data_IF_659354029682
#
_entry.id   IF_659354029682
#
_cell.length_a   1.000
_cell.length_b   1.000
_cell.length_c   1.000
_cell.angle_alpha   90.00
_cell.angle_beta   90.00
_cell.angle_gamma   90.00
#
_symmetry.space_group_name_H-M   'P 1'
#
loop_
_entity.id
_entity.type
_entity.pdbx_description
1 polymer ?
#
# COMPACT_ATOMS: atom_id res chain seq x y z
N UNK A 1 -11.16 -19.45 16.35
CA UNK A 1 -10.55 -18.29 16.61
C UNK A 1 -11.07 -16.94 15.15
N UNK A 2 -11.51 -16.04 15.70
CA UNK A 2 -12.09 -14.94 15.19
C UNK A 2 -11.15 -14.33 14.08
N UNK A 3 -10.89 -13.66 12.89
CA UNK A 3 -10.24 -12.94 12.11
C UNK A 3 -9.52 -11.63 13.32
N UNK A 4 -10.03 -11.00 13.73
CA UNK A 4 -10.14 -10.37 14.98
C UNK A 4 -9.43 -10.69 15.95
N UNK A 5 -8.98 -11.55 16.36
CA UNK A 5 -8.09 -12.32 17.30
C UNK A 5 -6.76 -12.82 16.71
N UNK A 6 -6.84 -13.10 15.45
CA UNK A 6 -5.56 -13.09 14.93
C UNK A 6 -4.87 -11.85 13.86
N UNK A 7 -5.94 -11.04 13.92
CA UNK A 7 -5.02 -9.81 13.15
C UNK A 7 -4.64 -8.93 14.54
N UNK A 8 -5.21 -9.14 15.67
CA UNK A 8 -4.25 -8.41 17.05
C UNK A 8 -2.87 -9.41 17.04
N UNK A 9 -2.86 -10.43 17.10
CA UNK A 9 -1.75 -11.33 17.35
C UNK A 9 -0.31 -10.80 16.28
N UNK A 10 -1.02 -10.94 14.63
CA UNK A 10 0.09 -10.76 13.79
C UNK A 10 0.26 -8.92 13.78
N UNK A 11 -0.57 -7.84 14.01
CA UNK A 11 -0.46 -6.44 14.30
C UNK A 11 0.67 -6.83 15.54
N UNK A 12 0.19 -7.29 16.44
CA UNK A 12 1.41 -7.09 17.16
C UNK A 12 2.73 -7.98 17.16
N UNK A 13 2.67 -8.67 16.38
CA UNK A 13 3.85 -9.13 15.58
C UNK A 13 4.72 -7.58 14.89
N UNK A 14 3.69 -7.46 14.01
CA UNK A 14 4.51 -5.85 13.29
C UNK A 14 4.87 -4.93 14.35
N UNK A 15 4.25 -4.65 15.19
CA UNK A 15 4.56 -3.04 16.45
C UNK A 15 5.44 -3.93 17.35
N UNK A 16 5.92 -5.68 17.71
CA UNK A 16 6.59 -5.55 18.57
C UNK A 16 8.08 -5.47 17.95
N UNK A 17 8.31 -5.34 16.65
CA UNK A 17 9.51 -5.32 15.50
C UNK A 17 9.26 -4.07 15.43
N UNK A 18 8.48 -3.29 15.24
CA UNK A 18 8.48 -1.84 14.83
C UNK A 18 8.29 -0.62 15.91
N UNK A 19 7.78 -1.30 17.24
CA UNK A 19 7.62 0.03 18.11
C UNK A 19 9.49 0.11 18.65
N UNK A 20 10.05 -0.86 18.18
CA UNK A 20 11.33 -1.03 18.21
C UNK A 20 12.24 0.33 18.19
N UNK A 21 11.67 0.82 17.12
CA UNK A 21 12.35 2.01 16.11
C UNK A 21 11.83 3.14 16.15
N UNK A 22 11.52 4.29 17.27
CA UNK A 22 11.49 5.43 17.46
C UNK A 22 10.43 5.80 18.41
N UNK A 23 10.71 7.15 19.02
CA UNK A 23 10.02 7.84 19.78
C UNK A 23 10.23 9.35 19.81
N UNK A 24 9.07 10.19 19.50
CA UNK A 24 8.95 11.51 20.05
C UNK A 24 8.84 12.57 19.13
N UNK A 25 7.72 13.00 19.24
CA UNK A 25 7.54 14.91 18.99
C UNK A 25 5.88 15.32 19.50
N UNK A 26 5.75 16.10 20.68
CA UNK A 26 4.01 16.35 20.75
C UNK A 26 4.27 17.68 20.30
N UNK A 27 3.06 18.06 19.28
CA UNK A 27 2.82 19.70 19.48
C UNK A 27 1.74 20.40 20.73
N UNK A 28 1.77 21.44 20.58
CA UNK A 28 0.13 22.09 21.44
C UNK A 28 -0.68 22.00 21.12
N UNK A 29 -1.65 21.32 21.80
CA UNK A 29 -2.92 21.41 21.60
C UNK A 29 -4.08 22.35 21.46
N UNK A 30 -5.02 22.70 19.82
CA UNK A 30 -5.66 23.30 20.15
C UNK A 30 -6.97 23.11 20.61
N UNK A 31 -7.49 23.97 21.71
CA UNK A 31 -8.92 24.35 22.07
C UNK A 31 -10.03 24.91 20.95
N UNK A 32 -11.34 24.19 21.28
CA UNK A 32 -12.10 24.80 19.98
C UNK A 32 -12.91 23.82 19.39
N UNK A 33 -13.81 23.09 20.12
CA UNK A 33 -14.80 22.08 19.59
C UNK A 33 -15.75 22.63 18.94
N UNK A 34 -15.47 22.28 17.26
CA UNK A 34 -16.41 23.08 16.40
C UNK A 34 -16.04 22.06 14.89
N UNK A 35 -17.18 21.58 13.82
CA UNK A 35 -16.66 20.39 12.82
C UNK A 35 -16.15 21.55 12.18
N UNK A 36 -15.05 20.54 11.59
CA UNK A 36 -14.40 20.99 10.59
C UNK A 36 -14.62 21.26 8.92
N UNK A 37 -14.70 22.07 8.68
CA UNK A 37 -15.19 21.93 7.07
C UNK A 37 -14.20 21.85 5.89
N UNK A 38 -14.08 21.65 4.88
CA UNK A 38 -13.18 21.68 3.68
C UNK A 38 -12.44 23.15 3.79
N UNK A 39 -13.32 24.07 3.77
CA UNK A 39 -12.35 25.59 3.63
C UNK A 39 -12.01 25.24 4.91
N UNK A 40 -12.36 25.21 6.54
CA UNK A 40 -11.45 25.06 7.33
C UNK A 40 -10.14 24.43 7.62
N UNK A 41 -10.12 23.39 7.00
CA UNK A 41 -8.87 22.73 6.92
C UNK A 41 -8.20 23.16 5.71
N UNK A 42 -8.53 24.24 4.55
CA UNK A 42 -7.52 25.07 3.95
C UNK A 42 -6.73 26.10 4.29
N UNK A 43 -7.89 26.89 4.87
CA UNK A 43 -7.45 27.75 6.07
C UNK A 43 -6.76 27.67 6.99
N UNK A 44 -6.45 26.18 7.53
CA UNK A 44 -5.29 25.42 8.82
C UNK A 44 -4.82 25.58 7.67
N UNK A 45 -3.91 24.68 6.38
CA UNK A 45 -3.22 24.35 6.01
C UNK A 45 -2.26 25.60 5.40
N UNK A 46 -2.75 27.15 5.22
CA UNK A 46 -2.25 27.95 4.98
C UNK A 46 -1.73 28.66 5.94
N UNK A 47 -2.42 28.64 7.25
CA UNK A 47 -1.42 29.44 8.44
C UNK A 47 -0.39 28.67 8.88
N UNK A 48 -0.42 27.01 8.69
CA UNK A 48 0.92 26.23 8.98
C UNK A 48 1.88 26.52 7.86
N UNK A 49 1.52 26.85 7.03
CA UNK A 49 2.24 27.01 5.98
C UNK A 49 3.45 28.23 6.41
N UNK A 50 2.48 29.20 6.62
CA UNK A 50 2.61 30.75 6.91
C UNK A 50 4.00 30.78 8.10
N UNK A 51 3.71 30.08 9.26
CA UNK A 51 4.45 29.48 10.46
C UNK A 51 5.58 28.72 10.02
N UNK A 52 5.74 28.02 8.89
CA UNK A 52 6.92 27.32 8.77
C UNK A 52 7.74 28.26 7.72
N UNK A 53 7.17 29.53 7.35
CA UNK A 53 8.05 30.79 6.09
C UNK A 53 8.89 30.96 7.06
N UNK A 54 8.98 31.12 8.18
CA UNK A 54 9.83 31.89 9.01
C UNK A 54 10.45 31.04 9.75
N UNK A 55 11.10 29.90 9.41
CA UNK A 55 12.25 29.53 9.87
C UNK A 55 12.89 28.82 10.84
N UNK A 56 12.13 28.10 11.85
CA UNK A 56 12.01 27.70 12.97
C UNK A 56 11.71 25.53 12.86
N UNK A 57 12.58 24.92 12.53
CA UNK A 57 12.81 23.64 12.91
C UNK A 57 13.28 23.39 14.24
N UNK A 58 13.58 24.17 15.01
CA UNK A 58 13.68 23.80 16.31
C UNK A 58 14.01 24.80 17.48
N UNK A 59 13.04 24.74 17.82
CA UNK A 59 12.91 25.54 19.52
C UNK A 59 12.38 24.82 20.38
N UNK A 60 13.25 24.06 21.50
CA UNK A 60 13.04 23.30 22.76
C UNK A 60 12.30 24.16 23.66
N UNK A 61 11.10 23.58 24.49
CA UNK A 61 10.31 24.01 25.16
C UNK A 61 11.28 22.75 26.58
N UNK A 62 11.42 23.76 27.87
CA UNK A 62 11.90 22.87 29.14
C UNK A 62 10.88 21.62 29.02
N UNK A 63 11.73 20.34 28.90
CA UNK A 63 11.29 19.01 29.43
C UNK A 63 10.37 19.23 30.68
N UNK A 64 9.19 19.03 31.14
CA UNK A 64 9.09 18.58 32.54
C UNK A 64 9.15 17.28 33.06
N UNK A 65 9.92 16.96 34.28
CA UNK A 65 10.70 15.76 34.42
C UNK A 65 9.53 14.47 34.77
N UNK A 66 9.88 13.19 33.94
CA UNK A 66 9.03 12.22 33.82
C UNK A 66 9.77 11.31 34.66
N UNK A 67 8.95 10.28 35.33
CA UNK A 67 9.46 9.48 36.61
C UNK A 67 10.21 8.38 35.95
N UNK A 68 11.16 8.31 37.23
CA UNK A 68 12.08 7.05 37.09
C UNK A 68 11.31 5.90 37.07
N UNK A 69 11.11 5.24 35.75
CA UNK A 69 9.90 4.05 35.98
C UNK A 69 10.33 3.03 34.47
N UNK A 70 9.97 3.63 33.73
CA UNK A 70 10.61 2.71 32.12
C UNK A 70 11.85 3.10 31.26
N UNK A 71 12.92 2.96 31.99
CA UNK A 71 14.18 2.70 30.63
C UNK A 71 14.16 1.05 29.34
N UNK A 72 13.34 1.11 28.47
CA UNK A 72 13.36 -0.17 28.22
C UNK A 72 14.59 -0.04 27.44
N UNK A 73 15.72 -0.81 27.70
CA UNK A 73 16.32 -0.91 26.98
C UNK A 73 16.46 -0.91 25.62
N UNK A 74 16.93 0.29 24.56
CA UNK A 74 17.04 0.08 23.00
C UNK A 74 18.58 -0.68 22.56
N UNK A 75 17.86 -1.71 21.68
CA UNK A 75 18.95 -2.17 21.01
C UNK A 75 19.62 -1.32 20.02
N UNK A 76 21.05 -1.32 19.71
CA UNK A 76 21.80 -0.73 18.92
C UNK A 76 21.17 -1.60 17.56
N UNK A 77 20.76 -1.11 15.99
CA UNK A 77 21.01 -1.76 15.14
C UNK A 77 22.48 -1.01 14.78
N UNK A 78 23.63 -1.65 14.69
CA UNK A 78 25.19 -1.50 13.82
C UNK A 78 24.42 -1.53 12.12
N UNK A 79 24.10 -0.87 11.57
CA UNK A 79 23.33 -0.63 10.36
C UNK A 79 25.30 0.12 9.50
N UNK A 80 25.47 -0.82 8.35
CA UNK A 80 26.91 -0.60 7.66
C UNK A 80 26.34 1.33 7.02
N UNK A 81 27.45 2.24 7.20
CA UNK A 81 27.35 3.55 7.21
C UNK A 81 26.37 4.16 5.54
N UNK A 82 26.63 3.12 4.08
CA UNK A 82 26.03 3.18 3.33
C UNK A 82 24.25 3.15 3.19
N UNK A 83 23.92 1.72 3.82
CA UNK A 83 22.86 1.65 4.46
C UNK A 83 22.11 2.70 5.06
N UNK A 84 22.97 3.44 6.29
CA UNK A 84 22.58 4.55 7.02
C UNK A 84 22.17 5.87 5.81
N UNK A 85 23.22 6.01 5.00
CA UNK A 85 23.13 7.25 3.92
C UNK A 85 22.05 6.59 2.62
N UNK A 86 21.98 5.84 2.59
CA UNK A 86 20.36 5.48 1.66
C UNK A 86 19.04 5.75 2.28
N UNK A 87 19.31 5.39 3.62
CA UNK A 87 17.95 5.66 4.55
C UNK A 87 17.89 7.27 4.42
N UNK A 88 18.78 7.95 4.66
CA UNK A 88 18.88 9.74 4.75
C UNK A 88 18.52 10.04 3.45
N UNK A 89 18.57 8.99 2.59
CA UNK A 89 18.46 9.80 1.14
C UNK A 89 17.47 9.89 0.42
N UNK A 90 17.06 8.32 0.74
CA UNK A 90 15.43 7.76 0.55
C UNK A 90 14.37 8.80 1.35
N UNK A 91 14.75 8.92 2.78
CA UNK A 91 13.97 10.09 3.47
C UNK A 91 13.17 11.46 2.53
N UNK A 92 14.75 11.76 2.42
CA UNK A 92 15.23 13.39 1.97
C UNK A 92 14.27 13.08 0.44
N UNK A 93 14.14 12.03 -0.31
CA UNK A 93 13.55 12.36 -1.28
C UNK A 93 11.73 12.51 -1.54
N UNK A 94 11.65 11.32 -0.20
CA UNK A 94 10.58 11.17 0.03
C UNK A 94 9.87 13.21 0.01
N UNK A 95 10.61 13.62 1.11
CA UNK A 95 10.07 14.80 1.50
C UNK A 95 10.35 15.87 0.25
N UNK A 96 10.82 15.86 -0.82
CA UNK A 96 10.76 16.26 -1.87
C UNK A 96 9.71 16.37 -2.84
N UNK A 97 9.05 15.29 -2.69
CA UNK A 97 8.10 14.54 -3.83
C UNK A 97 6.56 15.41 -3.12
N UNK A 98 6.78 16.30 -2.03
CA UNK A 98 5.94 16.88 -1.32
C UNK A 98 5.41 18.50 -2.23
N UNK A 99 4.36 18.24 -2.48
CA UNK A 99 4.19 19.91 -3.13
C UNK A 99 4.28 20.75 -2.25
N UNK A 100 4.42 22.20 -2.50
CA UNK A 100 4.99 22.96 -1.87
C UNK A 100 3.50 24.21 -1.66
N UNK A 101 2.25 23.66 -2.72
CA UNK A 101 1.58 24.46 -2.87
C UNK A 101 -0.06 23.60 -2.08
N UNK A 102 0.09 22.35 -2.52
CA UNK A 102 -0.99 21.57 -2.18
C UNK A 102 -0.31 20.46 -0.78
N UNK A 103 -0.39 21.33 0.12
CA UNK A 103 0.25 20.54 1.22
C UNK A 103 -0.20 18.94 1.87
N UNK A 104 1.03 18.12 1.79
CA UNK A 104 0.26 16.83 1.79
C UNK A 104 -0.11 16.24 0.70
N UNK A 105 -0.13 16.43 -0.64
CA UNK A 105 0.02 16.11 -2.14
C UNK A 105 1.82 15.67 -2.50
N UNK A 106 1.82 14.29 -2.30
CA UNK A 106 2.77 13.81 -2.74
C UNK A 106 2.88 12.67 -4.09
N UNK A 107 4.14 13.39 -4.75
CA UNK A 107 3.54 12.94 -6.32
C UNK A 107 4.65 11.31 -6.41
N UNK A 108 4.37 10.25 -6.80
CA UNK A 108 5.14 9.18 -7.17
C UNK A 108 6.50 9.32 -7.63
N UNK A 109 6.52 9.87 -8.33
CA UNK A 109 8.15 10.22 -8.92
C UNK A 109 8.26 11.67 -9.78
N UNK A 110 9.25 12.60 -9.29
CA UNK A 110 9.88 13.53 -10.25
C UNK A 110 10.68 13.33 -11.55
N UNK A 111 9.61 12.17 -12.37
CA UNK A 111 9.92 11.81 -13.54
C UNK A 111 8.84 11.86 -14.33
N UNK A 112 9.92 11.73 -15.73
CA UNK A 112 8.73 10.96 -17.17
C UNK A 112 9.24 9.72 -17.05
N UNK A 113 8.46 8.80 -17.01
CA UNK A 113 9.35 7.38 -17.53
C UNK A 113 9.23 7.38 -19.41
N UNK A 114 10.75 6.90 -20.26
CA UNK A 114 11.30 7.43 -21.06
C UNK A 114 11.12 8.57 -21.59
N UNK A 115 11.10 9.47 -21.22
CA UNK A 115 11.27 10.70 -21.34
C UNK A 115 12.04 11.26 -22.36
N UNK A 116 12.79 10.84 -22.49
CA UNK A 116 13.65 11.05 -24.07
C UNK A 116 13.53 10.93 -25.29
N UNK A 117 11.83 9.89 -25.45
CA UNK A 117 11.00 9.72 -26.70
C UNK A 117 9.81 10.06 -26.63
N UNK A 118 9.25 10.27 -25.25
CA UNK A 118 8.53 11.57 -25.15
C UNK A 118 8.33 12.99 -25.60
N UNK A 119 7.00 13.53 -26.13
CA UNK A 119 7.36 15.02 -27.01
C UNK A 119 6.61 15.70 -25.89
N UNK A 120 7.30 17.24 -25.67
CA UNK A 120 7.01 18.33 -25.06
C UNK A 120 5.13 18.24 -23.96
N UNK A 121 4.33 18.04 -25.18
CA UNK A 121 3.39 17.71 -24.67
C UNK A 121 2.61 16.65 -23.71
N UNK A 122 3.84 15.69 -23.63
CA UNK A 122 3.15 14.66 -22.68
C UNK A 122 2.59 15.08 -21.34
N UNK A 123 1.34 15.00 -20.76
CA UNK A 123 0.87 14.94 -19.77
C UNK A 123 0.52 13.99 -18.51
N UNK A 124 1.22 13.86 -17.67
CA UNK A 124 0.66 13.05 -16.56
C UNK A 124 1.82 11.74 -16.42
N UNK A 125 2.93 12.02 -16.09
CA UNK A 125 4.01 11.19 -15.97
C UNK A 125 3.72 10.38 -14.48
N UNK A 126 5.31 10.31 -14.31
CA UNK A 126 4.50 10.34 -12.60
C UNK A 126 4.23 11.14 -11.81
N UNK A 127 4.97 12.34 -11.86
CA UNK A 127 4.06 13.57 -11.51
C UNK A 127 2.76 13.86 -10.94
N UNK A 128 2.44 12.73 -10.38
CA UNK A 128 1.10 13.00 -10.31
C UNK A 128 0.46 11.89 -9.15
N UNK A 129 -0.23 12.23 -8.64
CA UNK A 129 -0.57 11.61 -6.85
C UNK A 129 -1.35 10.66 -7.26
N UNK A 130 -1.56 9.43 -7.16
CA UNK A 130 -1.59 7.83 -6.50
C UNK A 130 -1.67 7.53 -5.35
N UNK A 131 -3.33 7.23 -4.93
CA UNK A 131 -3.99 7.02 -3.14
C UNK A 131 -2.51 6.10 -2.70
N UNK A 132 -2.27 4.84 -3.41
CA UNK A 132 -1.55 3.69 -3.22
C UNK A 132 0.17 4.18 -2.82
N UNK A 133 0.26 5.27 -4.14
CA UNK A 133 1.80 5.65 -3.47
C UNK A 133 2.17 6.83 -2.57
N UNK A 134 1.12 7.71 -2.50
CA UNK A 134 1.11 8.51 -1.47
C UNK A 134 0.82 8.01 0.18
N UNK A 135 -0.01 6.79 0.23
CA UNK A 135 -0.25 5.95 1.44
C UNK A 135 1.10 5.83 1.73
N UNK A 136 2.24 4.56 1.25
CA UNK A 136 2.80 4.47 1.01
C UNK A 136 3.93 5.38 1.59
N UNK A 137 4.02 5.99 0.58
CA UNK A 137 5.14 7.55 1.14
C UNK A 137 5.01 7.98 2.42
N UNK A 138 3.50 8.54 2.71
CA UNK A 138 3.19 8.81 4.12
C UNK A 138 3.43 7.57 5.33
N UNK A 139 3.17 6.52 4.98
CA UNK A 139 3.46 5.45 5.79
C UNK A 139 5.00 5.59 6.37
N UNK A 140 5.56 5.61 4.96
CA UNK A 140 7.22 5.52 5.21
C UNK A 140 7.89 6.96 5.90
N UNK A 141 6.89 7.51 6.00
CA UNK A 141 7.34 9.37 6.58
C UNK A 141 6.94 8.76 8.41
N UNK A 142 5.83 8.11 8.66
CA UNK A 142 5.28 7.58 9.95
C UNK A 142 7.01 6.99 10.37
N UNK A 143 7.18 5.93 9.54
CA UNK A 143 8.25 5.16 10.89
C UNK A 143 9.52 5.93 10.81
N UNK A 144 9.60 7.03 9.76
CA UNK A 144 10.89 7.82 9.83
C UNK A 144 10.97 8.74 11.07
N UNK A 145 9.45 8.69 11.47
CA UNK A 145 9.33 9.90 12.54
C UNK A 145 8.92 11.23 11.95
N UNK A 146 8.29 11.53 10.72
CA UNK A 146 7.86 12.78 9.90
C UNK A 146 5.85 13.03 10.12
N UNK A 147 5.72 12.77 11.36
CA UNK A 147 4.53 12.57 11.45
C UNK A 147 4.02 13.81 10.88
N UNK A 148 4.63 15.07 10.75
CA UNK A 148 3.70 16.42 10.87
C UNK A 148 3.60 16.45 8.64
N UNK A 149 4.51 16.11 8.09
CA UNK A 149 4.16 15.59 6.94
C UNK A 149 2.82 14.78 6.58
N UNK A 150 3.09 13.27 7.29
CA UNK A 150 2.06 12.13 7.47
C UNK A 150 0.39 12.67 7.25
N UNK A 151 0.57 13.65 8.37
CA UNK A 151 -0.94 14.25 8.97
C UNK A 151 -1.17 15.41 8.32
N UNK A 152 -0.57 16.12 7.07
CA UNK A 152 -0.98 16.35 6.07
C UNK A 152 -1.49 16.28 4.79
N UNK A 153 -0.48 14.75 4.68
CA UNK A 153 -1.46 13.79 3.48
C UNK A 153 -2.55 13.09 3.89
N UNK A 154 -2.80 12.82 5.21
CA UNK A 154 -4.12 12.49 5.60
C UNK A 154 -5.36 13.51 5.20
N UNK A 155 -5.00 14.70 5.71
CA UNK A 155 -6.05 15.78 5.56
C UNK A 155 -6.36 16.30 3.75
N UNK A 156 -5.05 16.11 2.93
CA UNK A 156 -4.99 15.90 1.30
C UNK A 156 -6.01 15.03 0.87
N UNK A 157 -5.66 13.65 1.51
CA UNK A 157 -7.17 12.50 1.81
C UNK A 157 -7.99 12.82 2.03
N UNK A 158 -8.27 13.15 2.55
CA UNK A 158 -9.80 13.91 3.63
C UNK A 158 -10.45 14.93 2.42
N UNK A 159 -9.18 15.88 1.67
CA UNK A 159 -10.16 17.04 0.95
C UNK A 159 -10.51 16.00 -0.50
N UNK A 160 -9.51 15.31 -1.32
CA UNK A 160 -10.05 15.02 -2.13
C UNK A 160 -10.91 13.49 -2.69
N UNK A 161 -11.44 13.00 -1.28
CA UNK A 161 -12.43 12.14 -1.59
C UNK A 161 -13.64 12.58 -2.37
N UNK A 162 -14.30 11.54 -3.19
CA UNK A 162 -15.19 11.63 -3.61
C UNK A 162 -16.26 12.13 -2.87
N UNK A 163 -17.83 12.34 -4.01
CA UNK A 163 -19.01 12.08 -2.99
C UNK A 163 -19.45 10.94 -2.83
N UNK A 164 -19.20 9.96 -3.64
CA UNK A 164 -19.45 8.37 -3.42
C UNK A 164 -18.29 7.68 -2.54
N UNK A 165 -17.62 8.40 -2.19
CA UNK A 165 -16.42 7.46 -0.71
C UNK A 165 -15.07 7.16 -1.97
N UNK A 166 -14.87 7.38 -2.73
CA UNK A 166 -14.04 6.87 -3.71
C UNK A 166 -12.71 8.04 -3.42
N UNK A 167 -11.73 7.97 -4.30
CA UNK A 167 -10.40 8.44 -5.06
C UNK A 167 -10.46 7.96 -6.35
N UNK A 168 -10.47 8.95 -7.09
CA UNK A 168 -9.95 8.43 -8.54
C UNK A 168 -8.48 8.22 -8.72
N UNK A 169 -8.15 6.95 -9.64
CA UNK A 169 -6.75 5.99 -10.05
C UNK A 169 -5.46 6.98 -9.52
N UNK A 170 -5.60 8.60 -10.34
CA UNK A 170 -4.53 9.25 -10.17
C UNK A 170 -5.43 10.77 -9.84
N UNK A 171 -4.41 11.64 -9.21
CA UNK A 171 -5.07 12.87 -9.52
C UNK A 171 -3.79 14.08 -9.68
N UNK A 172 -4.18 15.21 -10.30
CA UNK A 172 -3.20 16.40 -10.13
C UNK A 172 -3.36 17.19 -9.08
N UNK A 173 -2.16 17.59 -8.56
CA UNK A 173 -1.49 18.14 -7.06
C UNK A 173 -3.08 19.03 -6.39
N UNK A 174 -3.50 19.78 -7.39
CA UNK A 174 -4.84 20.47 -6.70
C UNK A 174 -5.92 19.02 -6.39
N UNK A 175 -6.17 17.86 -6.42
CA UNK A 175 -7.17 16.92 -6.47
C UNK A 175 -7.68 16.77 -7.63
N UNK A 176 -7.60 17.09 -9.13
CA UNK A 176 -8.22 17.10 -9.83
C UNK A 176 -8.14 15.59 -10.83
N UNK A 177 -9.35 14.76 -10.58
CA UNK A 177 -8.90 13.46 -11.47
C UNK A 177 -7.90 13.63 -12.39
N UNK A 178 -7.07 12.81 -12.92
CA UNK A 178 -6.54 12.27 -14.65
C UNK A 178 -6.69 11.20 -14.91
N UNK A 179 -6.59 10.00 -14.36
CA UNK A 179 -7.38 8.76 -14.90
C UNK A 179 -8.43 8.49 -13.68
N UNK A 180 -9.40 7.54 -14.63
CA UNK A 180 -10.75 7.46 -13.48
C UNK A 180 -11.19 5.69 -13.36
N UNK A 181 -9.29 4.76 -13.60
CA UNK A 181 -9.80 3.30 -13.07
C UNK A 181 -10.34 3.32 -11.90
N UNK A 182 -11.01 2.08 -12.01
CA UNK A 182 -11.59 1.40 -10.02
C UNK A 182 -10.23 1.01 -9.48
N UNK A 183 -9.65 1.41 -8.80
CA UNK A 183 -8.66 0.39 -8.00
C UNK A 183 -9.07 0.50 -6.02
N UNK A 184 -9.46 -0.42 -6.19
CA UNK A 184 -10.56 -1.04 -4.58
C UNK A 184 -8.66 -0.71 -3.63
N UNK A 185 -8.13 -1.05 -3.90
CA UNK A 185 -6.66 -0.76 -2.66
C UNK A 185 -6.70 0.63 -2.63
N UNK A 186 -6.83 1.61 -3.49
CA UNK A 186 -6.38 2.69 -3.49
C UNK A 186 -7.89 3.97 -2.54
N UNK A 187 -8.56 2.87 -2.25
CA UNK A 187 -10.03 3.57 -1.51
C UNK A 187 -9.57 2.63 -0.03
N UNK A 188 -9.17 1.56 -0.07
CA UNK A 188 -8.67 0.80 1.36
C UNK A 188 -7.46 1.18 2.12
N UNK A 189 -6.57 2.01 1.24
CA UNK A 189 -5.08 2.24 1.70
C UNK A 189 -5.67 3.74 2.86
N UNK A 190 -6.02 4.89 2.49
CA UNK A 190 -6.49 5.40 3.26
C UNK A 190 -7.20 5.64 4.25
N UNK A 191 -7.70 4.87 4.58
CA UNK A 191 -8.57 3.77 5.74
C UNK A 191 -7.36 3.38 6.86
N UNK A 192 -6.29 2.33 6.23
CA UNK A 192 -5.49 1.58 6.93
C UNK A 192 -4.30 3.05 7.71
N UNK A 193 -4.02 3.61 6.65
CA UNK A 193 -3.33 4.67 6.89
C UNK A 193 -3.60 6.05 8.04
N UNK A 194 -5.08 6.12 7.54
CA UNK A 194 -5.50 6.88 9.39
C UNK A 194 -5.24 6.20 10.74
N UNK A 195 -5.62 4.83 10.56
CA UNK A 195 -5.57 3.98 11.78
C UNK A 195 -3.94 3.46 11.69
N UNK A 196 -2.71 4.07 11.01
CA UNK A 196 -1.30 4.42 11.36
C UNK A 196 -1.20 5.17 12.00
N UNK A 197 -1.97 6.40 11.38
CA UNK A 197 -1.42 7.47 12.32
C UNK A 197 -1.93 7.68 13.54
N UNK A 198 -3.48 6.90 13.78
CA UNK A 198 -4.27 6.89 15.04
C UNK A 198 -3.11 6.12 16.16
N UNK A 199 -2.23 5.05 15.96
CA UNK A 199 -1.65 4.33 16.70
C UNK A 199 -0.33 5.44 17.36
N UNK A 200 -0.03 6.50 16.39
CA UNK A 200 0.93 6.90 16.28
C UNK A 200 0.69 8.14 17.61
N UNK A 201 -1.05 7.94 18.06
CA UNK A 201 -1.59 9.11 18.56
C UNK A 201 -1.39 10.54 17.92
N UNK A 202 -1.19 10.55 16.40
CA UNK A 202 -1.31 11.96 15.44
C UNK A 202 -2.55 12.36 14.90
N UNK A 203 -3.75 11.60 15.65
CA UNK A 203 -4.94 12.10 15.17
C UNK A 203 -5.50 13.60 15.88
N UNK A 204 -4.59 13.79 16.91
CA UNK A 204 -5.38 14.94 17.75
C UNK A 204 -6.37 15.67 17.68
N UNK A 205 -6.54 16.41 16.20
CA UNK A 205 -7.10 17.78 15.97
C UNK A 205 -8.27 17.08 14.58
N UNK A 206 -7.70 16.01 14.03
CA UNK A 206 -8.27 15.47 12.86
C UNK A 206 -9.42 13.96 13.30
N UNK A 207 -10.55 14.43 12.61
CA UNK A 207 -11.33 13.43 12.65
C UNK A 207 -11.54 12.94 11.41
N UNK A 208 -10.49 11.72 10.76
CA UNK A 208 -10.73 10.81 10.01
C UNK A 208 -12.10 10.49 9.85
N UNK A 209 -12.76 9.91 10.44
CA UNK A 209 -14.15 8.83 10.56
C UNK A 209 -15.14 9.02 9.54
N UNK A 210 -15.71 10.31 8.98
CA UNK A 210 -16.31 10.53 7.71
C UNK A 210 -15.28 9.75 6.64
N UNK A 211 -14.47 9.96 6.07
CA UNK A 211 -13.45 9.89 5.05
C UNK A 211 -13.76 8.25 4.72
N UNK A 212 -13.26 7.67 6.32
CA UNK A 212 -13.31 6.09 6.36
C UNK A 212 -14.37 5.71 6.51
N UNK A 213 -15.43 6.51 6.76
CA UNK A 213 -17.25 6.08 6.65
C UNK A 213 -17.37 5.49 5.47
N UNK A 214 -17.37 6.81 4.14
CA UNK A 214 -17.60 6.88 3.22
C UNK A 214 -16.66 6.13 2.63
N UNK A 215 -15.42 5.74 2.42
CA UNK A 215 -14.50 4.80 1.56
C UNK A 215 -15.03 2.78 2.02
N UNK A 216 -15.44 2.83 3.32
CA UNK A 216 -15.86 1.69 3.99
C UNK A 216 -17.09 1.37 3.40
N UNK A 217 -17.86 2.44 3.04
CA UNK A 217 -19.62 2.12 2.41
C UNK A 217 -19.42 1.93 0.99
N UNK A 218 -18.42 2.33 0.49
CA UNK A 218 -17.80 1.88 -1.44
C UNK A 218 -17.62 0.77 -1.32
N UNK A 219 -16.62 0.30 -0.65
CA UNK A 219 -15.86 -0.70 -0.69
C UNK A 219 -17.38 -2.17 -0.04
N UNK A 220 -18.16 -1.59 0.87
CA UNK A 220 -19.13 -3.21 1.06
C UNK A 220 -20.09 -2.75 0.06
N UNK A 221 -20.13 -1.94 -1.25
CA UNK A 221 -21.05 -1.69 -2.17
C UNK A 221 -20.50 -2.40 -3.47
N UNK A 222 -19.46 -1.85 -3.67
CA UNK A 222 -18.42 -2.59 -5.21
C UNK A 222 -17.36 -3.52 -4.75
N UNK A 223 -16.92 -4.08 -3.61
CA UNK A 223 -15.98 -4.74 -3.35
C UNK A 223 -16.79 -6.66 -3.67
N UNK A 224 -16.51 -7.68 -3.26
CA UNK A 224 -14.88 -7.38 -3.32
C UNK A 224 -13.57 -7.68 -4.79
N UNK A 225 -14.64 -7.30 -6.28
CA UNK A 225 -13.91 -7.24 -7.17
C UNK A 225 -13.12 -5.59 -7.36
N UNK A 226 -11.92 -5.85 -7.60
CA UNK A 226 -11.68 -4.53 -7.96
C UNK A 226 -11.68 -4.51 -9.88
N UNK A 227 -12.05 -3.31 -10.47
CA UNK A 227 -11.82 -2.98 -11.86
C UNK A 227 -10.33 -2.83 -12.20
N UNK A 228 -9.36 -2.64 -11.18
CA UNK A 228 -7.83 -2.76 -11.68
C UNK A 228 -7.48 -3.28 -10.64
N UNK A 229 -5.93 -4.39 -11.07
CA UNK A 229 -5.04 -4.85 -9.61
C UNK A 229 -4.44 -3.07 -9.54
N UNK A 230 -3.02 -3.28 -8.22
CA UNK A 230 -2.41 -2.97 -8.20
C UNK A 230 -1.19 -1.85 -9.43
N UNK A 231 -1.34 -3.00 -10.58
CA UNK A 231 -0.31 -2.34 -11.86
C UNK A 231 -1.47 -1.73 -13.01
N UNK A 232 -2.77 -1.48 -12.61
CA UNK A 232 -3.39 -0.61 -13.39
C UNK A 232 -4.22 -1.33 -14.14
N UNK A 233 -4.01 -2.33 -14.79
CA UNK A 233 -4.16 -3.18 -15.60
C UNK A 233 -5.28 -4.71 -15.87
N UNK A 234 -5.22 -5.06 -14.73
CA UNK A 234 -7.12 -6.01 -15.21
C UNK A 234 -7.73 -5.74 -14.08
N UNK A 235 -8.63 -5.96 -13.94
CA UNK A 235 -9.90 -6.28 -13.01
C UNK A 235 -10.01 -7.82 -12.11
N UNK A 236 -10.89 -7.77 -11.59
CA UNK A 236 -11.24 -9.39 -10.80
C UNK A 236 -10.32 -9.45 -9.26
N UNK A 237 -10.83 -10.41 -9.05
CA UNK A 237 -10.03 -11.02 -7.79
C UNK A 237 -8.47 -10.73 -7.52
N UNK A 238 -8.31 -9.62 -7.00
CA UNK A 238 -6.42 -9.51 -7.13
C UNK A 238 -6.25 -9.97 -5.49
N UNK A 239 -5.34 -10.95 -5.35
CA UNK A 239 -4.38 -11.25 -4.39
C UNK A 239 -4.11 -9.94 -3.68
N UNK A 240 -3.47 -8.90 -3.93
CA UNK A 240 -3.09 -7.42 -3.20
C UNK A 240 -4.53 -7.20 -2.58
N UNK A 241 -5.28 -6.59 -4.06
CA UNK A 241 -6.09 -5.58 -3.46
C UNK A 241 -7.38 -6.50 -2.61
N UNK A 242 -7.65 -7.74 -2.42
CA UNK A 242 -8.25 -8.44 -1.26
C UNK A 242 -7.75 -7.96 -0.01
N UNK A 243 -6.49 -8.46 -0.22
CA UNK A 243 -5.51 -7.96 1.44
C UNK A 243 -5.72 -7.03 2.00
N UNK A 244 -6.37 -5.66 0.87
CA UNK A 244 -6.23 -4.46 1.78
C UNK A 244 -7.49 -4.39 1.87
N UNK A 245 -8.27 -4.63 1.08
CA UNK A 245 -10.02 -4.19 1.65
C UNK A 245 -9.94 -5.21 2.59
N UNK A 246 -9.90 -6.31 2.85
CA UNK A 246 -10.16 -6.84 4.45
C UNK A 246 -9.95 -6.60 5.27
N UNK A 247 -8.34 -5.60 5.60
CA UNK A 247 -7.50 -5.17 6.63
C UNK A 247 -8.23 -3.70 6.40
N UNK A 248 -8.74 -3.22 5.80
CA UNK A 248 -9.05 -1.98 5.56
C UNK A 248 -10.99 -2.03 6.03
N UNK A 249 -11.62 -2.64 6.10
CA UNK A 249 -12.88 -3.28 6.42
C UNK A 249 -12.88 -3.30 7.92
N UNK A 250 -11.78 -3.93 8.30
CA UNK A 250 -11.49 -4.20 10.06
C UNK A 250 -11.16 -3.26 10.90
N UNK A 251 -10.51 -2.03 9.99
CA UNK A 251 -10.01 -1.40 10.93
C UNK A 251 -10.75 0.07 10.69
N UNK A 252 -12.18 0.38 9.81
CA UNK A 252 -13.14 0.75 9.69
C UNK A 252 -14.41 0.26 10.60
N UNK A 253 -13.87 -0.94 11.05
CA UNK A 253 -15.03 -1.22 11.95
C UNK A 253 -15.05 -0.81 13.36
N UNK A 254 -13.68 -1.29 13.24
CA UNK A 254 -12.70 -0.22 14.97
C UNK A 254 -12.90 0.46 15.00
N UNK A 255 -13.27 1.85 14.01
CA UNK A 255 -13.77 3.36 14.14
C UNK A 255 -15.23 3.26 14.12
N UNK A 256 -15.62 2.48 13.44
CA UNK A 256 -17.11 2.84 13.47
C UNK A 256 -17.49 2.22 15.21
N UNK A 257 -17.05 1.72 15.68
CA UNK A 257 -17.15 1.25 17.33
C UNK A 257 -16.83 2.22 18.44
N UNK A 258 -15.43 2.64 17.72
CA UNK A 258 -15.09 4.43 18.48
C UNK A 258 -15.74 5.33 18.38
N UNK A 259 -17.04 5.22 17.05
CA UNK A 259 -17.42 6.47 16.81
C UNK A 259 -19.20 6.29 16.87
N UNK A 260 -19.77 4.73 18.16
CA UNK A 260 -20.60 4.58 18.37
C UNK A 260 -21.86 4.28 17.30
N UNK A 261 -21.56 3.69 16.26
CA UNK A 261 -22.02 2.86 15.39
C UNK A 261 -21.67 1.47 15.34
N UNK A 262 -22.12 0.69 16.31
CA UNK A 262 -21.34 -0.48 16.51
C UNK A 262 -21.95 -1.79 15.66
N UNK A 263 -23.33 -1.38 15.27
CA UNK A 263 -23.64 -2.11 13.72
C UNK A 263 -23.11 -1.84 12.67
N UNK A 264 -22.80 -0.93 12.25
CA UNK A 264 -22.05 -1.11 11.07
C UNK A 264 -20.45 -1.83 11.51
N UNK A 265 -19.74 -1.39 12.69
CA UNK A 265 -18.83 -2.08 13.11
C UNK A 265 -19.04 -4.06 12.52
N UNK A 266 -20.15 -4.11 13.04
CA UNK A 266 -20.43 -5.57 13.02
C UNK A 266 -20.57 -5.91 11.80
N UNK A 267 -21.35 -5.08 10.73
CA UNK A 267 -21.49 -5.68 8.96
C UNK A 267 -20.03 -5.13 8.47
N UNK A 268 -19.13 -4.57 8.93
CA UNK A 268 -17.82 -4.54 8.05
C UNK A 268 -17.28 -5.38 8.44
N UNK A 269 -17.23 -6.10 9.82
CA UNK A 269 -16.46 -6.86 10.13
C UNK A 269 -16.57 -8.87 9.28
N UNK A 270 -18.14 -8.83 9.67
CA UNK A 270 -18.75 -9.53 9.02
C UNK A 270 -18.46 -10.19 7.50
N UNK A 271 -18.17 -8.90 6.70
CA UNK A 271 -17.96 -8.77 5.40
C UNK A 271 -16.42 -9.20 5.31
N UNK A 272 -15.59 -8.44 6.15
CA UNK A 272 -14.52 -8.95 6.04
C UNK A 272 -14.00 -10.65 6.03
N UNK A 273 -14.85 -10.57 7.26
CA UNK A 273 -14.95 -12.11 7.67
C UNK A 273 -15.13 -13.02 6.70
N UNK A 274 -16.27 -12.84 5.59
CA UNK A 274 -16.38 -13.42 4.01
C UNK A 274 -15.57 -13.79 3.36
N UNK A 275 -15.20 -12.56 3.35
CA UNK A 275 -14.16 -12.36 2.46
C UNK A 275 -12.98 -13.06 2.14
N UNK A 276 -12.44 -13.06 3.47
CA UNK A 276 -10.97 -13.60 3.64
C UNK A 276 -11.10 -15.14 3.33
N UNK A 277 -12.25 -15.44 4.34
CA UNK A 277 -12.86 -17.23 4.10
C UNK A 277 -13.01 -17.43 2.69
N UNK A 278 -13.46 -16.70 1.44
CA UNK A 278 -12.99 -17.34 0.48
C UNK A 278 -11.56 -16.97 -0.53
N UNK A 279 -10.91 -16.28 0.07
CA UNK A 279 -9.76 -15.93 -0.78
C UNK A 279 -9.22 -17.12 -1.54
N UNK A 280 -8.77 -17.92 -0.76
CA UNK A 280 -8.32 -19.17 -1.86
C UNK A 280 -9.34 -19.90 -2.67
N UNK A 281 -10.93 -19.62 -2.58
CA UNK A 281 -11.23 -20.54 -3.81
C UNK A 281 -11.39 -19.62 -4.61
N UNK A 282 -11.22 -18.44 -4.68
CA UNK A 282 -11.32 -17.33 -5.81
C UNK A 282 -9.95 -17.34 -6.39
N UNK A 283 -8.33 -17.48 -5.27
CA UNK A 283 -7.05 -17.14 -6.13
C UNK A 283 -6.10 -18.29 -6.00
N UNK A 284 -6.06 -19.09 -5.59
CA UNK A 284 -5.02 -20.27 -5.01
C UNK A 284 -5.85 -21.51 -6.40
N UNK A 285 -5.02 -21.70 -6.80
CA UNK A 285 -4.71 -22.74 -8.10
C UNK A 285 -3.98 -24.09 -7.56
N UNK A 286 -4.91 -25.35 -8.23
CA UNK A 286 -3.73 -26.38 -7.77
C UNK A 286 -3.75 -26.86 -9.30
N UNK A 287 -2.88 -28.30 -9.11
CA UNK A 287 -2.92 -29.05 -10.19
C UNK A 287 -2.45 -28.82 -11.69
N UNK A 288 -2.12 -27.15 -11.41
CA UNK A 288 -1.62 -26.49 -12.91
C UNK A 288 -0.26 -27.11 -13.42
N UNK A 289 0.10 -26.86 -14.41
CA UNK A 289 1.69 -27.12 -14.91
C UNK A 289 2.42 -26.38 -14.25
N UNK A 290 2.78 -25.38 -13.80
CA UNK A 290 3.05 -24.61 -13.01
C UNK A 290 3.89 -25.65 -11.73
N UNK A 291 2.63 -26.01 -10.96
CA UNK A 291 2.70 -26.61 -9.42
C UNK A 291 3.24 -27.77 -9.67
N UNK A 292 3.08 -28.48 -10.49
CA UNK A 292 3.96 -29.66 -11.00
C UNK A 292 5.38 -29.61 -10.94
N UNK A 293 5.72 -28.57 -11.88
CA UNK A 293 7.08 -28.09 -12.72
C UNK A 293 7.39 -27.65 -11.58
N UNK A 294 6.95 -26.85 -10.57
CA UNK A 294 7.91 -26.47 -9.38
C UNK A 294 7.77 -27.18 -8.41
N UNK A 295 6.92 -28.37 -7.95
CA UNK A 295 6.91 -29.68 -7.20
C UNK A 295 6.17 -28.40 -5.97
N UNK A 296 5.20 -28.09 -5.86
CA UNK A 296 4.11 -27.23 -4.84
C UNK A 296 2.67 -27.99 -5.19
N UNK A 297 2.08 -28.08 -3.97
CA UNK A 297 0.15 -28.48 -4.12
C UNK A 297 -0.30 -27.62 -5.04
N UNK A 298 -0.23 -26.11 -4.76
CA UNK A 298 -0.81 -25.08 -5.42
C UNK A 298 -0.28 -24.03 -4.98
N UNK A 299 -0.29 -22.95 -5.69
CA UNK A 299 0.05 -21.17 -5.52
C UNK A 299 -1.02 -20.22 -5.87
N UNK A 300 -0.84 -19.11 -4.82
CA UNK A 300 -1.87 -18.14 -5.31
C UNK A 300 -1.44 -17.38 -6.97
N UNK A 301 -2.38 -16.94 -7.16
CA UNK A 301 -2.11 -16.69 -8.71
C UNK A 301 -2.22 -14.46 -8.45
N UNK A 302 -1.61 -14.15 -9.49
CA UNK A 302 -1.83 -12.46 -9.78
C UNK A 302 -3.35 -12.11 -9.31
N UNK A 303 -4.11 -12.23 -9.86
CA UNK A 303 -5.18 -12.06 -10.52
C UNK A 303 -6.31 -13.05 -11.16
N UNK A 304 -7.48 -13.07 -10.42
CA UNK A 304 -8.42 -14.02 -10.96
C UNK A 304 -9.55 -13.34 -11.59
N UNK A 305 -10.40 -13.97 -12.87
CA UNK A 305 -11.60 -13.15 -13.20
C UNK A 305 -12.68 -13.15 -12.40
N UNK A 306 -13.51 -11.63 -12.48
CA UNK A 306 -14.89 -11.87 -11.67
C UNK A 306 -15.79 -13.04 -12.00
N UNK A 307 -16.19 -13.68 -12.73
CA UNK A 307 -16.64 -14.55 -12.85
C UNK A 307 -15.59 -16.52 -12.93
N UNK A 308 -14.81 -16.48 -12.27
CA UNK A 308 -13.41 -17.62 -12.12
C UNK A 308 -15.07 -19.15 -11.25
N UNK A 309 -15.80 -18.24 -10.27
CA UNK A 309 -16.17 -19.31 -9.78
C UNK A 309 -17.77 -19.50 -10.45
N UNK A 310 -17.78 -19.02 -11.66
CA UNK A 310 -18.78 -19.85 -11.94
C UNK A 310 -19.06 -21.10 -13.07
N UNK A 311 -20.12 -21.52 -13.54
CA UNK A 311 -19.83 -23.28 -13.78
C UNK A 311 -19.12 -23.16 -15.18
N UNK A 312 -19.55 -21.81 -15.97
CA UNK A 312 -19.33 -21.68 -17.24
C UNK A 312 -18.65 -20.05 -16.96
N UNK A 313 -17.73 -19.77 -16.45
CA UNK A 313 -17.00 -18.25 -17.00
C UNK A 313 -17.26 -17.81 -18.12
N UNK A 314 -17.53 -16.86 -18.53
CA UNK A 314 -17.30 -16.09 -20.06
C UNK A 314 -15.86 -15.57 -20.05
N UNK A 315 -14.98 -15.61 -19.06
CA UNK A 315 -13.38 -15.18 -19.75
C UNK A 315 -13.57 -16.75 -20.21
N UNK A 316 -13.35 -17.29 -19.64
CA UNK A 316 -13.17 -19.37 -19.97
C UNK A 316 -11.76 -19.16 -19.10
N UNK A 317 -11.78 -18.83 -18.02
CA UNK A 317 -10.24 -18.45 -17.25
C UNK A 317 -9.10 -17.84 -18.26
N UNK A 318 -9.07 -16.41 -19.13
CA UNK A 318 -8.22 -16.10 -19.51
C UNK A 318 -8.48 -14.28 -19.47
N UNK A 319 -7.04 -14.11 -18.74
CA UNK A 319 -6.93 -12.25 -18.79
C UNK A 319 -6.13 -12.08 -19.49
N UNK A 320 -6.41 -10.84 -20.09
CA UNK A 320 -5.74 -9.79 -20.66
C UNK A 320 -3.77 -9.80 -20.40
N UNK A 321 -3.08 -9.60 -20.64
CA UNK A 321 -1.52 -9.10 -20.06
C UNK A 321 -1.48 -8.01 -20.82
N UNK A 322 -1.28 -6.79 -20.33
CA UNK A 322 -1.20 -5.17 -21.27
C UNK A 322 0.65 -5.60 -21.49
N UNK A 323 0.49 -4.22 -22.59
CA UNK A 323 1.78 -4.16 -22.81
C UNK A 323 2.97 -5.24 -23.79
N UNK A 324 1.57 -6.51 -24.17
CA UNK A 324 1.69 -7.40 -25.50
C UNK A 324 1.38 -7.66 -26.35
N UNK A 325 1.77 -7.90 -27.40
CA UNK A 325 1.24 -8.28 -29.00
C UNK A 325 0.60 -9.81 -29.20
N UNK A 326 -0.41 -9.37 -30.03
CA UNK A 326 -0.73 -11.00 -30.54
C UNK A 326 -1.42 -11.88 -29.50
N UNK A 327 -1.22 -13.32 -29.29
CA UNK A 327 -0.94 -14.12 -28.74
C UNK A 327 -0.50 -14.03 -27.63
N UNK A 328 0.34 -13.30 -27.46
CA UNK A 328 0.74 -13.08 -25.84
C UNK A 328 0.32 -12.10 -25.03
N UNK A 329 -0.73 -11.11 -25.65
CA UNK A 329 -1.51 -10.17 -25.12
C UNK A 329 -2.36 -10.84 -24.55
N UNK A 330 -2.62 -12.77 -23.86
CA UNK A 330 -3.67 -13.33 -23.44
C UNK A 330 -2.87 -14.25 -22.78
N UNK A 331 -3.41 -14.29 -21.49
CA UNK A 331 -3.19 -15.68 -20.31
C UNK A 331 -3.95 -16.94 -19.82
N UNK A 332 -3.90 -17.87 -19.48
CA UNK A 332 -4.89 -18.21 -17.69
C UNK A 332 -4.25 -17.54 -17.16
N UNK A 333 -5.39 -17.17 -16.44
CA UNK A 333 -5.25 -16.63 -15.27
C UNK A 333 -4.27 -17.25 -13.89
N UNK A 334 -4.35 -18.81 -14.12
CA UNK A 334 -3.88 -19.67 -13.43
C UNK A 334 -2.54 -19.93 -13.32
N UNK A 335 -1.76 -19.61 -15.02
CA UNK A 335 -0.64 -19.28 -14.86
C UNK A 335 0.32 -17.57 -14.49
N UNK A 336 -0.62 -17.24 -14.05
CA UNK A 336 0.18 -15.88 -13.90
C UNK A 336 -0.14 -15.60 -12.14
N UNK A 337 1.35 -15.10 -12.14
CA UNK A 337 1.73 -15.12 -10.36
C UNK A 337 2.35 -13.92 -10.28
N UNK A 338 2.34 -13.58 -8.91
CA UNK A 338 2.75 -12.33 -8.95
C UNK A 338 3.35 -12.39 -7.32
N UNK A 339 4.21 -11.25 -6.46
CA UNK A 339 4.60 -11.27 -5.65
C UNK A 339 3.56 -10.63 -4.54
N UNK A 340 2.53 -10.00 -5.41
CA UNK A 340 1.14 -9.35 -4.44
C UNK A 340 0.64 -10.51 -3.74
N UNK A 341 1.02 -11.71 -3.55
CA UNK A 341 0.56 -12.67 -2.54
C UNK A 341 0.89 -12.73 -1.21
N UNK A 342 2.45 -12.34 -1.30
CA UNK A 342 2.78 -11.40 -0.19
C UNK A 342 2.18 -10.48 0.85
N UNK A 343 1.54 -10.02 -0.10
CA UNK A 343 0.42 -9.06 1.01
C UNK A 343 -0.85 -9.78 1.82
N UNK A 344 -0.98 -11.22 1.66
CA UNK A 344 -1.45 -11.84 2.86
C UNK A 344 -1.12 -11.58 4.00
N UNK A 345 0.24 -11.85 4.03
CA UNK A 345 1.10 -11.79 5.38
C UNK A 345 1.03 -10.63 5.90
N UNK A 346 1.79 -9.82 4.99
CA UNK A 346 1.89 -8.11 5.41
C UNK A 346 1.16 -7.61 6.11
N UNK A 347 -0.20 -7.86 5.46
CA UNK A 347 -1.49 -7.10 6.40
C UNK A 347 -1.97 -8.14 7.26
N UNK A 348 -1.21 -9.58 7.76
CA UNK A 348 -2.20 -10.17 8.51
C UNK A 348 -3.17 -11.15 8.62
N UNK A 349 -3.60 -11.32 7.23
CA UNK A 349 -4.96 -12.46 6.64
C UNK A 349 -3.98 -13.76 6.80
N UNK A 350 -2.88 -14.31 6.55
CA UNK A 350 -2.19 -15.36 6.46
C UNK A 350 -0.67 -15.66 7.59
N UNK A 351 -0.82 -16.53 7.86
CA UNK A 351 0.30 -16.79 8.24
C UNK A 351 2.17 -16.81 7.56
N UNK A 352 3.01 -16.68 7.65
CA UNK A 352 4.28 -16.31 6.63
C UNK A 352 4.93 -18.23 6.52
N UNK A 353 3.87 -18.58 7.43
CA UNK A 353 4.46 -20.27 7.54
C UNK A 353 3.35 -21.52 7.01
N UNK A 354 2.42 -20.60 6.57
CA UNK A 354 1.36 -21.19 5.69
C UNK A 354 1.81 -22.26 4.51
N UNK A 355 1.82 -23.71 4.11
CA UNK A 355 2.09 -24.06 3.16
C UNK A 355 1.60 -23.59 2.20
N UNK A 356 0.79 -23.05 2.01
CA UNK A 356 0.40 -21.95 0.51
C UNK A 356 0.56 -21.13 0.40
N UNK A 357 1.44 -20.22 1.20
CA UNK A 357 2.20 -18.91 1.01
C UNK A 357 3.59 -19.99 0.67
N UNK A 358 4.18 -20.65 1.63
CA UNK A 358 5.47 -20.95 1.53
C UNK A 358 5.62 -21.46 -0.02
N UNK A 359 4.78 -22.55 -0.42
CA UNK A 359 4.72 -23.16 -1.46
C UNK A 359 4.05 -21.84 -2.80
N UNK A 360 3.56 -20.98 -2.88
CA UNK A 360 3.17 -19.47 -3.39
C UNK A 360 4.63 -19.00 -3.72
N UNK A 361 5.67 -18.63 -2.49
CA UNK A 361 6.85 -18.03 -2.44
C UNK A 361 7.81 -18.80 -3.50
N UNK A 362 7.65 -20.07 -3.43
CA UNK A 362 8.73 -20.94 -4.44
C UNK A 362 8.31 -20.58 -5.49
N UNK A 363 7.02 -20.76 -5.82
CA UNK A 363 6.79 -20.69 -7.67
C UNK A 363 6.98 -18.98 -7.57
N UNK A 364 6.81 -17.67 -6.95
CA UNK A 364 7.24 -16.46 -7.13
C UNK A 364 8.36 -16.47 -7.47
N UNK A 365 9.83 -17.40 -6.55
CA UNK A 365 11.33 -17.38 -6.76
C UNK A 365 11.77 -18.19 -8.12
N UNK A 366 10.51 -18.96 -8.38
CA UNK A 366 11.55 -19.71 -9.13
C UNK A 366 10.93 -19.25 -10.78
N UNK A 367 9.97 -18.31 -10.72
CA UNK A 367 9.09 -17.89 -11.93
C UNK A 367 10.03 -16.58 -12.34
N UNK A 368 10.05 -15.70 -11.08
CA UNK A 368 10.04 -14.95 -11.11
C UNK A 368 11.27 -13.46 -10.78
N UNK A 369 11.86 -14.77 -9.89
CA UNK A 369 13.41 -13.77 -9.16
C UNK A 369 14.71 -13.87 -10.32
N UNK A 370 15.32 -12.85 -10.67
CA UNK A 370 16.62 -12.97 -11.32
C UNK A 370 17.52 -12.29 -10.54
N UNK A 371 18.74 -12.66 -10.51
CA UNK A 371 19.91 -12.27 -9.77
C UNK A 371 20.99 -11.27 -10.89
N UNK A 372 20.50 -9.72 -10.13
CA UNK A 372 21.98 -8.87 -10.50
C UNK A 372 22.98 -8.82 -9.69
N UNK A 373 23.78 -7.96 -10.21
CA UNK A 373 25.04 -7.79 -9.79
C UNK A 373 24.55 -7.16 -8.36
N UNK A 374 23.67 -6.85 -7.60
CA UNK A 374 23.80 -6.20 -6.45
C UNK A 374 22.84 -6.66 -5.42
N UNK A 375 22.34 -7.76 -6.02
CA UNK A 375 21.26 -9.00 -5.40
C UNK A 375 20.28 -9.30 -6.25
N UNK A 376 19.48 -10.05 -5.79
CA UNK A 376 18.00 -10.94 -5.95
C UNK A 376 17.02 -9.88 -6.40
N UNK A 377 16.22 -9.27 -7.49
CA UNK A 377 15.21 -8.84 -7.82
C UNK A 377 13.93 -9.27 -8.36
N UNK A 378 13.28 -8.87 -8.46
CA UNK A 378 11.49 -9.75 -8.98
C UNK A 378 10.74 -8.78 -10.20
N UNK A 379 10.81 -9.96 -10.90
CA UNK A 379 9.62 -9.15 -11.55
C UNK A 379 7.87 -9.09 -11.05
N UNK A 380 7.20 -7.99 -11.57
CA UNK A 380 5.91 -7.77 -10.96
C UNK A 380 4.89 -9.15 -11.10
N UNK A 381 5.02 -9.28 -12.39
CA UNK A 381 4.38 -11.08 -12.63
C UNK A 381 5.12 -11.37 -13.96
N UNK A 382 4.80 -12.30 -14.44
CA UNK A 382 5.41 -13.33 -15.76
C UNK A 382 4.69 -12.93 -17.14
N UNK A 383 5.00 -12.47 -17.77
CA UNK A 383 4.55 -12.28 -19.00
C UNK A 383 4.66 -11.05 -18.93
N UNK A 384 4.74 -9.70 -18.38
CA UNK A 384 4.85 -8.42 -17.57
C UNK A 384 5.31 -7.55 -19.54
N UNK A 385 4.96 -6.92 -19.44
CA UNK A 385 5.13 -5.91 -20.72
C UNK A 385 5.96 -5.08 -20.73
N UNK A 386 5.44 -4.52 -19.66
CA UNK A 386 6.01 -2.76 -19.36
C UNK A 386 7.37 -2.50 -19.01
N UNK A 387 8.25 -2.62 -19.98
CA UNK A 387 9.70 -1.96 -19.67
C UNK A 387 10.31 -1.51 -21.27
N UNK A 388 11.50 -1.60 -21.45
CA UNK A 388 12.13 -1.46 -22.56
C UNK A 388 11.82 -2.75 -23.55
N UNK A 389 12.27 -2.85 -24.61
CA UNK A 389 11.78 -4.39 -26.04
C UNK A 389 13.21 -4.46 -25.94
N UNK A 390 13.25 -5.63 -26.33
CA UNK A 390 14.47 -6.95 -26.14
C UNK A 390 15.67 -6.43 -26.71
N UNK A 391 15.46 -5.46 -27.18
CA UNK A 391 17.03 -4.62 -28.32
C UNK A 391 17.57 -3.52 -27.08
N UNK A 392 16.62 -3.53 -26.13
CA UNK A 392 16.62 -2.28 -25.10
C UNK A 392 16.03 -0.59 -25.75
N UNK A 393 15.41 -0.87 -26.91
CA UNK A 393 14.70 0.40 -27.28
C UNK A 393 13.89 0.91 -26.58
N UNK A 394 13.50 1.88 -26.12
CA UNK A 394 12.59 2.43 -25.06
C UNK A 394 10.91 2.17 -25.12
N UNK A 395 9.95 2.09 -24.22
CA UNK A 395 8.46 1.52 -23.70
C UNK A 395 8.26 2.89 -24.92
N UNK A 396 7.13 1.77 -26.02
CA UNK A 396 6.27 2.56 -26.79
C UNK A 396 4.80 2.33 -26.26
N UNK A 397 4.53 1.58 -25.59
CA UNK A 397 3.29 0.72 -25.35
C UNK A 397 3.26 -0.78 -25.21
N UNK A 398 4.75 -1.67 -25.89
CA UNK A 398 5.23 -2.85 -26.13
C UNK A 398 5.97 -2.86 -25.44
N UNK A 399 6.62 -3.74 -24.43
CA UNK A 399 8.09 -4.38 -24.61
C UNK A 399 8.05 -5.59 -23.84
N UNK A 400 8.95 -5.53 -22.53
CA UNK A 400 9.16 -7.06 -21.83
C UNK A 400 9.72 -5.86 -19.92
N UNK A 401 9.01 -6.69 -19.17
CA UNK A 401 9.27 -6.10 -17.48
C UNK A 401 10.29 -6.51 -17.52
N UNK A 402 10.66 -5.94 -16.58
CA UNK A 402 12.15 -5.43 -15.95
C UNK A 402 11.90 -5.96 -14.81
N UNK A 403 12.67 -6.34 -13.81
CA UNK A 403 12.93 -6.61 -11.96
C UNK A 403 12.58 -5.03 -11.39
N UNK A 404 12.10 -4.99 -10.06
CA UNK A 404 11.52 -4.06 -9.32
C UNK A 404 12.13 -3.98 -8.22
N UNK A 405 13.21 -3.35 -7.81
CA UNK A 405 13.75 -2.89 -6.27
C UNK A 405 12.87 -2.85 -5.23
N UNK A 406 11.65 -2.51 -5.27
CA UNK A 406 10.65 -2.95 -4.46
C UNK A 406 10.17 -4.02 -4.51
N UNK A 407 10.27 -4.56 -4.73
CA UNK A 407 9.97 -6.12 -4.57
C UNK A 407 10.43 -6.85 -3.58
N UNK A 408 12.02 -6.60 -3.76
CA UNK A 408 13.40 -6.96 -2.88
C UNK A 408 12.43 -6.56 -1.25
N UNK A 409 12.52 -5.44 -1.36
CA UNK A 409 11.71 -4.32 0.20
C UNK A 409 10.42 -5.26 0.49
N UNK A 410 9.59 -5.77 -0.40
CA UNK A 410 8.13 -6.13 -0.05
C UNK A 410 8.68 -7.99 0.42
N UNK A 411 9.53 -8.31 -0.36
CA UNK A 411 9.76 -9.59 -0.06
C UNK A 411 10.44 -10.14 1.23
N UNK A 412 11.33 -8.82 1.44
CA UNK A 412 11.83 -8.41 2.87
C UNK A 412 10.88 -8.39 4.20
N UNK A 413 9.80 -7.87 4.01
CA UNK A 413 8.69 -8.09 5.16
C UNK A 413 8.40 -9.14 5.34
N UNK A 414 8.32 -9.70 4.29
CA UNK A 414 7.67 -11.17 4.42
C UNK A 414 8.58 -12.23 5.57
N UNK A 415 10.14 -11.95 4.87
CA UNK A 415 11.05 -12.73 5.80
C UNK A 415 11.36 -11.74 7.09
N UNK A 416 10.59 -10.84 7.69
CA UNK A 416 10.54 -10.37 8.82
C UNK A 416 9.91 -10.75 9.80
N UNK A 417 8.35 -11.09 8.93
CA UNK A 417 7.45 -11.70 9.22
C UNK A 417 7.74 -13.00 9.68
N UNK A 418 8.19 -14.08 8.81
CA UNK A 418 8.68 -15.19 8.99
C UNK A 418 9.68 -15.55 10.22
N UNK A 419 10.33 -14.53 10.71
CA UNK A 419 11.39 -14.60 11.75
C UNK A 419 12.54 -15.03 11.22
N UNK A 420 12.90 -14.20 9.93
CA UNK A 420 14.55 -13.92 9.32
C UNK A 420 14.46 -13.14 9.17
N UNK A 421 15.51 -11.95 9.89
CA UNK A 421 15.40 -10.90 10.17
C UNK A 421 16.84 -10.92 8.95
N UNK A 422 17.66 -11.64 8.93
CA UNK A 422 18.96 -11.79 8.30
C UNK A 422 18.92 -11.91 7.15
N UNK A 423 18.04 -12.59 6.60
CA UNK A 423 17.73 -12.72 5.19
C UNK A 423 16.78 -11.21 5.10
N UNK A 424 15.90 -10.86 5.49
CA UNK A 424 15.68 -9.40 5.28
C UNK A 424 16.69 -8.34 5.23
N UNK A 425 17.89 -8.46 5.83
CA UNK A 425 19.08 -7.66 5.60
C UNK A 425 19.74 -8.01 4.48
N UNK A 426 19.66 -9.14 4.22
CA UNK A 426 20.34 -9.07 2.40
C UNK A 426 19.50 -8.86 1.26
N UNK A 427 18.41 -9.34 1.87
CA UNK A 427 17.51 -8.50 0.28
C UNK A 427 17.66 -6.99 0.79
#
# INVERSE_FOLDING_TARGET
MSLASSFERVQASYIREWVRFHEHTIGPRPEGDGMTTPEHSRQSAARDLAAHAHGSTHAHAPEAKRTKGERRTRTPVHLPDSVVDLYRMSAAILAIHEDKCASGAIIASLSIPWGNTKGDHELGGYHLVWPRDLVNSAGALIALGHNVLARRTLRYLMSTQEADGRWAQNLWLDGTPYWNGLQMDEIAFPILFAEMLRREGKLEDLDPYPMIRSAAGFLLRHGPVTGQDRWEENGGYSVFTLAVEVAAMLVAAGFADRHGVPALGAVLRETADAWNARIEEWTYVRDTELSRRVGVDGYYVRVAPDDVADTAPRSGGVISIKNRDGAQAWARYAEIVSPDALALVRFGLRDPNDPRIVNTVRVIDETLRTHTATGPAWYRYNRDGYGEKEDGAPFDGTGVGRPWPLLAGERAHYELAAGRPEVAMQL
#
